data_IF_156592631730
#
_entry.id   IF_156592631730
#
_cell.length_a   1.000
_cell.length_b   1.000
_cell.length_c   1.000
_cell.angle_alpha   90.00
_cell.angle_beta   90.00
_cell.angle_gamma   90.00
#
_symmetry.space_group_name_H-M   'P 1'
#
loop_
_entity.id
_entity.type
_entity.pdbx_description
1 polymer ?
#
# COMPACT_ATOMS: atom_id res chain seq x y z
N UNK A 1 8.14 7.16 16.61
CA UNK A 1 9.17 7.17 15.36
C UNK A 1 9.46 5.80 14.89
N UNK A 2 8.70 5.50 13.53
CA UNK A 2 9.35 4.25 13.07
C UNK A 2 10.74 4.53 12.78
N UNK A 3 11.12 2.77 12.96
CA UNK A 3 12.20 2.80 13.10
C UNK A 3 13.33 2.47 11.78
N UNK A 4 14.34 3.61 11.88
CA UNK A 4 15.40 3.88 9.65
C UNK A 4 15.17 2.67 9.24
N UNK A 5 15.46 1.66 9.52
CA UNK A 5 15.06 0.44 8.72
C UNK A 5 14.09 0.18 7.72
N UNK A 6 12.74 0.87 8.01
CA UNK A 6 11.60 0.03 7.46
C UNK A 6 10.87 -0.86 7.00
N UNK A 7 11.42 -1.87 8.29
CA UNK A 7 11.63 -3.48 8.22
C UNK A 7 11.80 -3.59 9.31
N UNK A 8 11.05 -2.86 10.55
CA UNK A 8 10.04 -3.04 11.49
C UNK A 8 8.72 -3.34 11.08
N UNK A 9 7.66 -4.42 11.55
CA UNK A 9 6.55 -4.13 11.27
C UNK A 9 6.09 -2.62 11.68
N UNK A 10 5.45 -1.74 11.13
CA UNK A 10 5.19 -0.78 10.84
C UNK A 10 4.08 -0.77 10.29
N UNK A 11 3.19 -1.21 11.48
CA UNK A 11 1.76 -1.19 12.17
C UNK A 11 1.26 0.22 12.10
N UNK A 12 0.85 1.44 10.87
CA UNK A 12 0.04 1.92 10.65
C UNK A 12 -1.19 1.24 11.30
N UNK A 13 -1.94 2.44 12.17
CA UNK A 13 -2.90 2.51 12.70
C UNK A 13 -4.01 3.11 11.51
N UNK A 14 -5.15 2.71 10.93
CA UNK A 14 -5.77 3.54 10.44
C UNK A 14 -7.41 3.02 11.26
N UNK A 15 -8.31 3.89 10.70
CA UNK A 15 -10.07 3.88 11.70
C UNK A 15 -10.42 3.79 9.92
N UNK A 16 -11.37 2.86 9.53
CA UNK A 16 -12.57 2.37 9.05
C UNK A 16 -13.58 3.78 8.81
N UNK A 17 -14.80 3.61 8.41
CA UNK A 17 -16.14 4.79 8.15
C UNK A 17 -16.58 3.96 9.54
N UNK A 18 -16.98 2.90 10.07
CA UNK A 18 -17.92 2.30 10.95
C UNK A 18 -17.25 2.36 12.36
N UNK A 19 -15.45 3.03 11.74
CA UNK A 19 -14.74 3.57 13.69
C UNK A 19 -13.85 2.41 14.12
N UNK A 20 -13.55 0.91 13.39
CA UNK A 20 -12.96 -0.17 13.55
C UNK A 20 -11.41 0.09 13.37
N UNK A 21 -10.61 -0.37 14.07
CA UNK A 21 -8.58 -0.36 13.52
C UNK A 21 -8.69 -1.24 12.64
N UNK A 22 -7.69 -0.80 11.98
CA UNK A 22 -7.20 -1.65 11.13
C UNK A 22 -5.44 -1.64 10.93
N UNK A 23 -4.73 -2.49 11.13
CA UNK A 23 -3.55 -2.93 11.54
C UNK A 23 -2.76 -3.44 10.03
N UNK A 24 -1.54 -2.16 9.97
CA UNK A 24 -0.94 -2.84 8.49
C UNK A 24 -0.45 -1.70 8.01
N UNK A 25 -0.59 -1.25 6.45
CA UNK A 25 -0.34 -3.10 5.88
C UNK A 25 1.29 -3.28 6.10
N UNK A 26 1.15 -5.11 6.70
CA UNK A 26 2.48 -5.52 6.13
C UNK A 26 2.85 -4.96 4.61
N UNK A 27 4.09 -5.89 4.15
CA UNK A 27 4.40 -5.53 2.41
C UNK A 27 5.22 -7.04 2.57
N UNK A 28 5.01 -7.65 1.48
CA UNK A 28 5.67 -8.96 1.06
C UNK A 28 5.80 -8.88 -0.18
N UNK A 29 7.11 -9.00 -1.11
CA UNK A 29 6.89 -9.29 -2.55
C UNK A 29 6.26 -10.45 -2.74
N UNK A 30 5.43 -9.92 -4.34
CA UNK A 30 4.59 -10.98 -4.43
C UNK A 30 4.62 -10.94 -6.32
N UNK A 31 5.65 -12.34 -6.78
CA UNK A 31 5.55 -12.35 -8.15
C UNK A 31 4.18 -13.14 -9.27
N UNK A 32 3.09 -13.40 -8.38
CA UNK A 32 1.93 -13.63 -8.68
C UNK A 32 0.40 -13.02 -8.54
N UNK A 33 -0.35 -13.33 -8.83
CA UNK A 33 -1.36 -12.09 -8.69
C UNK A 33 -2.32 -12.45 -7.37
N UNK A 34 -1.67 -12.94 -6.78
CA UNK A 34 -2.49 -13.47 -5.11
C UNK A 34 -3.07 -13.35 -4.59
N UNK A 35 -4.20 -12.86 -4.29
CA UNK A 35 -5.03 -11.97 -3.21
C UNK A 35 -5.67 -12.87 -2.30
N UNK A 36 -4.67 -13.83 -1.56
CA UNK A 36 -4.67 -14.53 -0.14
C UNK A 36 -4.01 -13.66 1.10
N UNK A 37 -4.87 -13.55 2.02
CA UNK A 37 -4.62 -13.32 3.29
C UNK A 37 -3.72 -14.50 3.72
N UNK A 38 -2.88 -14.31 4.42
CA UNK A 38 -1.86 -15.63 5.13
C UNK A 38 -2.85 -15.71 6.29
N UNK A 39 -2.81 -17.39 6.51
CA UNK A 39 -3.72 -17.68 8.04
C UNK A 39 -3.09 -16.84 9.42
N UNK A 40 -1.66 -17.18 9.07
CA UNK A 40 -1.15 -16.86 10.33
C UNK A 40 -0.61 -15.30 10.38
N UNK A 41 -0.99 -14.46 9.85
CA UNK A 41 -0.25 -13.24 9.72
C UNK A 41 -0.90 -12.84 10.90
N UNK A 42 -2.33 -13.02 12.16
CA UNK A 42 -2.63 -12.23 13.51
C UNK A 42 -1.37 -13.01 13.94
N UNK A 43 -0.71 -14.11 14.44
CA UNK A 43 0.00 -14.22 14.90
C UNK A 43 1.49 -13.60 14.61
N UNK A 44 1.51 -13.35 13.26
CA UNK A 44 3.06 -12.16 13.11
C UNK A 44 2.87 -10.94 13.20
N UNK A 45 1.62 -10.42 13.37
CA UNK A 45 1.69 -9.30 13.42
C UNK A 45 1.07 -8.43 15.36
N UNK A 46 0.66 -9.48 15.91
CA UNK A 46 0.47 -9.29 17.28
C UNK A 46 1.18 -8.98 17.98
N UNK A 47 2.62 -9.17 18.27
CA UNK A 47 3.46 -8.52 19.32
C UNK A 47 3.52 -7.33 18.63
N UNK A 48 3.86 -6.36 17.68
CA UNK A 48 3.97 -5.10 17.56
C UNK A 48 2.50 -4.34 17.75
N UNK A 49 1.58 -5.02 17.36
CA UNK A 49 0.00 -4.31 17.96
C UNK A 49 0.13 -4.37 19.42
N UNK A 50 0.43 -5.46 19.71
CA UNK A 50 0.25 -5.51 21.79
C UNK A 50 1.26 -4.21 21.92
N UNK A 51 2.30 -4.34 21.40
CA UNK A 51 3.18 -3.15 21.95
C UNK A 51 2.58 -1.80 22.09
N UNK A 52 1.85 -1.26 20.75
CA UNK A 52 0.96 -0.62 20.75
C UNK A 52 -0.16 0.39 21.57
N UNK A 53 -1.14 -1.13 21.72
CA UNK A 53 -2.11 -1.42 21.92
C UNK A 53 -2.22 -2.36 23.23
N UNK A 54 -1.40 -2.12 24.24
CA UNK A 54 -1.35 -3.25 25.17
C UNK A 54 -2.87 -3.88 25.87
N UNK A 55 -3.86 -2.96 25.43
CA UNK A 55 -5.19 -3.65 25.79
C UNK A 55 -5.65 -5.10 25.29
N UNK A 56 -5.38 -4.74 23.79
CA UNK A 56 -5.89 -5.86 22.72
C UNK A 56 -5.59 -6.57 23.15
N UNK A 57 -6.34 -7.80 22.69
CA UNK A 57 -6.36 -9.40 23.09
C UNK A 57 -6.38 -10.39 21.64
N UNK A 58 -5.30 -11.08 21.59
CA UNK A 58 -5.08 -11.88 20.08
C UNK A 58 -6.51 -12.02 19.89
N UNK A 59 -8.02 -12.59 20.24
CA UNK A 59 -9.01 -13.03 19.96
C UNK A 59 -10.03 -11.96 19.38
N UNK A 60 -9.80 -10.95 19.60
CA UNK A 60 -9.84 -9.30 18.67
C UNK A 60 -9.76 -8.98 17.55
N UNK A 61 -8.40 -9.66 17.11
CA UNK A 61 -8.15 -10.03 15.79
C UNK A 61 -8.38 -10.50 14.61
N UNK A 62 -8.81 -9.82 13.68
CA UNK A 62 -9.41 -11.18 12.24
C UNK A 62 -8.85 -10.40 11.49
N UNK A 63 -8.34 -11.29 10.58
CA UNK A 63 -7.94 -11.02 9.13
C UNK A 63 -9.28 -10.18 8.52
N UNK A 64 -8.62 -9.51 7.57
CA UNK A 64 -9.46 -8.33 6.56
C UNK A 64 -8.84 -8.36 5.53
N UNK A 65 -8.22 -7.63 4.73
CA UNK A 65 -7.70 -7.57 3.71
C UNK A 65 -6.61 -7.40 3.18
N UNK A 66 -5.84 -7.88 1.38
CA UNK A 66 -4.54 -7.72 1.18
C UNK A 66 -4.61 -6.72 -0.58
N UNK A 67 -3.92 -6.48 -0.66
CA UNK A 67 -3.66 -5.88 -1.62
C UNK A 67 -2.15 -5.33 -2.71
N UNK A 68 -2.38 -5.39 -3.65
CA UNK A 68 -1.06 -5.08 -4.91
C UNK A 68 -0.91 -4.18 -4.90
N UNK A 69 0.53 -3.81 -4.89
CA UNK A 69 0.40 -2.17 -5.32
C UNK A 69 1.17 -1.97 -6.50
N UNK A 70 1.01 -1.49 -7.44
CA UNK A 70 1.10 -1.22 -8.72
C UNK A 70 2.79 -0.62 -8.75
N UNK A 71 3.74 -1.56 -8.79
CA UNK A 71 5.22 -0.96 -9.09
C UNK A 71 6.00 -1.19 -10.56
N UNK A 72 6.82 -0.49 -10.86
CA UNK A 72 7.15 -0.19 -12.58
C UNK A 72 8.48 -0.98 -12.17
N UNK A 73 9.37 -2.12 -12.88
CA UNK A 73 10.32 -2.23 -13.07
C UNK A 73 10.93 -1.68 -14.58
N UNK A 74 11.96 -1.04 -13.95
CA UNK A 74 12.32 -0.81 -15.98
C UNK A 74 14.32 -0.39 -15.61
N UNK A 75 14.60 -1.08 -16.87
CA UNK A 75 15.95 -1.61 -16.90
C UNK A 75 16.15 -2.71 -15.78
N UNK A 76 15.76 -4.02 -15.33
CA UNK A 76 15.74 -4.20 -14.17
C UNK A 76 15.80 -3.87 -12.86
N UNK A 77 15.56 -2.65 -12.83
CA UNK A 77 15.47 -1.97 -11.30
C UNK A 77 13.97 -1.25 -10.99
N UNK A 78 13.80 -1.00 -9.29
CA UNK A 78 12.36 -0.51 -9.29
C UNK A 78 12.63 1.37 -9.27
N UNK A 79 11.21 1.37 -10.26
CA UNK A 79 11.17 2.80 -10.88
C UNK A 79 9.70 3.19 -9.08
N UNK A 80 10.66 4.69 -8.80
CA UNK A 80 10.45 4.80 -7.58
C UNK A 80 8.95 6.16 -7.50
N UNK A 81 8.82 6.66 -8.67
CA UNK A 81 7.85 7.44 -8.33
C UNK A 81 7.07 6.94 -9.37
N UNK A 82 5.51 7.96 -9.52
CA UNK A 82 4.20 7.47 -10.36
C UNK A 82 5.26 8.44 -12.32
N UNK A 83 4.97 7.35 -12.50
CA UNK A 83 4.74 7.66 -14.22
C UNK A 83 4.03 7.82 -15.21
N UNK A 84 3.66 9.54 -15.60
CA UNK A 84 2.45 10.06 -15.87
C UNK A 84 3.11 9.94 -17.15
N UNK A 85 2.55 9.44 -18.35
CA UNK A 85 3.21 10.08 -19.62
C UNK A 85 2.49 10.10 -20.72
N UNK A 86 2.86 10.70 -22.28
CA UNK A 86 2.09 10.85 -23.61
C UNK A 86 2.99 10.35 -24.62
N UNK A 87 2.76 8.47 -24.41
CA UNK A 87 4.25 8.06 -25.33
C UNK A 87 3.46 8.37 -27.02
N UNK A 88 2.12 7.97 -27.47
CA UNK A 88 1.37 8.24 -28.24
C UNK A 88 0.27 9.28 -28.63
N UNK A 89 0.42 9.82 -29.65
CA UNK A 89 -0.54 10.68 -30.01
C UNK A 89 -1.87 10.21 -29.54
N UNK A 90 -2.58 11.23 -28.64
CA UNK A 90 -4.02 10.77 -28.25
C UNK A 90 -3.88 9.91 -27.26
N UNK A 91 -3.15 9.70 -26.77
CA UNK A 91 -3.09 8.64 -25.61
C UNK A 91 -2.02 9.06 -24.12
N UNK A 92 -2.46 8.98 -23.20
CA UNK A 92 -2.02 8.82 -21.56
C UNK A 92 -1.85 8.24 -20.78
N UNK A 93 -0.95 7.84 -20.28
CA UNK A 93 -0.64 6.88 -19.30
C UNK A 93 -0.33 7.41 -17.76
N UNK A 94 -0.97 6.54 -16.85
CA UNK A 94 -0.44 6.93 -15.42
C UNK A 94 0.06 5.30 -14.95
N UNK A 95 1.27 5.44 -14.66
CA UNK A 95 1.89 3.72 -14.48
C UNK A 95 2.19 4.07 -12.99
N UNK A 96 2.74 3.10 -12.49
CA UNK A 96 3.20 2.37 -10.85
C UNK A 96 2.35 3.67 -9.82
N UNK A 97 1.01 3.70 -9.99
CA UNK A 97 0.21 4.60 -8.75
C UNK A 97 0.09 3.53 -7.61
N UNK A 98 1.13 3.86 -7.19
CA UNK A 98 1.21 3.12 -5.46
C UNK A 98 0.75 4.26 -4.34
N UNK A 99 0.80 3.72 -3.38
CA UNK A 99 0.49 5.28 -2.03
C UNK A 99 1.76 6.56 -2.88
N UNK A 100 1.01 7.46 -2.51
CA UNK A 100 -0.27 8.41 -2.21
C UNK A 100 -1.59 8.40 -3.17
N UNK A 101 -1.54 7.29 -4.10
CA UNK A 101 -2.32 7.29 -5.42
C UNK A 101 -3.86 7.67 -5.31
N UNK A 102 -4.08 7.07 -4.04
CA UNK A 102 -5.29 7.91 -4.04
C UNK A 102 -6.02 9.29 -3.41
N UNK A 103 -4.80 10.27 -2.42
CA UNK A 103 -4.77 11.53 -1.80
C UNK A 103 -4.48 12.25 -3.28
N UNK A 104 -3.31 11.64 -3.93
CA UNK A 104 -3.14 12.37 -5.25
C UNK A 104 -3.77 12.52 -6.26
N UNK A 105 -4.91 11.74 -6.53
CA UNK A 105 -5.84 10.89 -7.61
C UNK A 105 -6.14 12.19 -8.62
N UNK A 106 -6.69 13.53 -7.72
CA UNK A 106 -7.25 14.42 -8.52
C UNK A 106 -5.77 15.35 -9.19
N UNK A 107 -4.66 15.51 -8.47
CA UNK A 107 -3.70 15.97 -9.49
C UNK A 107 -2.52 15.25 -10.55
N UNK A 108 -3.25 14.07 -10.58
CA UNK A 108 -2.26 13.07 -11.60
C UNK A 108 -3.65 13.34 -12.43
N UNK A 109 -4.53 13.42 -12.09
CA UNK A 109 -5.52 13.60 -14.01
C UNK A 109 -5.27 14.98 -14.31
N UNK A 110 -5.42 16.11 -13.45
CA UNK A 110 -4.62 17.38 -13.89
C UNK A 110 -3.62 17.28 -14.80
N UNK A 111 -2.51 16.71 -14.56
CA UNK A 111 -1.49 16.14 -15.53
C UNK A 111 -1.76 15.29 -16.48
N UNK A 112 -2.66 14.28 -16.32
CA UNK A 112 -2.86 13.88 -17.28
C UNK A 112 -3.45 14.52 -19.02
N UNK A 113 -4.23 15.33 -18.09
CA UNK A 113 -4.97 16.60 -19.01
C UNK A 113 -4.09 17.80 -19.95
N UNK A 114 -2.82 17.92 -19.04
CA UNK A 114 -2.04 18.72 -19.96
C UNK A 114 -1.31 17.91 -20.88
N UNK A 115 -0.83 16.89 -20.61
CA UNK A 115 0.00 15.89 -21.44
C UNK A 115 -0.98 15.67 -22.58
N UNK A 116 -2.60 15.90 -22.81
CA UNK A 116 -3.46 15.44 -24.24
C UNK A 116 -3.33 16.73 -25.01
N UNK A 117 -3.17 17.91 -24.19
CA UNK A 117 -3.55 18.89 -24.88
C UNK A 117 -2.50 19.02 -25.76
#
# INVERSE_FOLDING_TARGET
>A
MPPKDLKGLGVHTSFDLDGQIRFGPNTVDCDQYEMSVPDDLVDMMYPAIKDLFWTVEKKELALDYCGIRSKIKKDGKLFTDFLIQSPLENYVEALGIESPGLTSSPAIVEKMMELLS
#
